data_IF_770880986656
#
_entry.id   IF_770880986656
#
_cell.length_a   1.000
_cell.length_b   1.000
_cell.length_c   1.000
_cell.angle_alpha   90.00
_cell.angle_beta   90.00
_cell.angle_gamma   90.00
#
_symmetry.space_group_name_H-M   'P 1'
#
loop_
_entity.id
_entity.type
_entity.pdbx_description
1 polymer ?
#
# COMPACT_ATOMS: atom_id res chain seq x y z
N UNK A 1 87.30 36.63 -5.12
CA UNK A 1 86.76 35.56 -5.32
C UNK A 1 84.99 35.63 -4.38
N UNK A 2 84.01 36.02 -5.20
CA UNK A 2 82.91 35.50 -4.79
C UNK A 2 81.91 34.66 -5.05
N UNK A 3 81.64 33.65 -4.19
CA UNK A 3 80.89 32.63 -4.23
C UNK A 3 79.27 33.14 -4.35
N UNK A 4 78.60 33.22 -5.19
CA UNK A 4 77.39 33.35 -5.55
C UNK A 4 76.27 32.24 -5.06
N UNK A 5 75.56 31.81 -4.26
CA UNK A 5 74.94 31.23 -2.95
C UNK A 5 73.81 31.64 -3.60
N UNK A 6 73.32 30.90 -4.88
CA UNK A 6 71.71 30.61 -5.30
C UNK A 6 71.18 29.70 -4.33
N UNK A 7 69.85 30.26 -3.52
CA UNK A 7 69.17 30.05 -3.09
C UNK A 7 67.99 29.20 -3.92
N UNK A 8 67.62 27.59 -4.17
CA UNK A 8 66.86 27.00 -4.95
C UNK A 8 65.21 27.00 -3.60
N UNK A 9 64.15 28.22 -4.69
CA UNK A 9 63.16 27.89 -3.35
C UNK A 9 62.10 26.50 -4.31
N UNK A 10 61.94 25.40 -3.32
CA UNK A 10 61.44 24.59 -3.86
C UNK A 10 59.67 24.77 -3.79
N UNK A 11 59.02 25.71 -4.25
CA UNK A 11 57.32 25.72 -4.01
C UNK A 11 56.47 24.57 -4.19
N UNK A 12 55.98 23.43 -2.67
CA UNK A 12 55.38 22.89 -2.80
C UNK A 12 53.81 23.23 -3.27
N UNK A 13 53.41 22.96 -4.35
CA UNK A 13 51.60 22.81 -5.21
C UNK A 13 50.80 21.98 -3.80
N UNK A 14 50.65 22.32 -2.69
CA UNK A 14 48.98 21.19 -2.58
C UNK A 14 48.39 21.25 -3.20
N UNK A 15 47.97 20.64 -4.23
CA UNK A 15 46.59 20.27 -4.78
C UNK A 15 45.72 19.59 -3.50
N UNK A 16 45.17 20.62 -3.19
CA UNK A 16 43.96 19.92 -2.42
C UNK A 16 42.66 19.49 -3.49
N UNK A 17 42.92 17.92 -3.46
CA UNK A 17 41.58 17.26 -4.22
C UNK A 17 40.34 16.90 -3.34
N UNK A 18 39.60 17.69 -3.59
CA UNK A 18 38.15 18.05 -2.90
C UNK A 18 37.60 16.86 -3.41
N UNK A 19 37.41 15.41 -2.79
CA UNK A 19 36.11 14.64 -3.17
C UNK A 19 35.12 14.84 -2.98
N UNK A 20 33.94 15.25 -3.79
CA UNK A 20 32.75 15.34 -4.15
C UNK A 20 31.58 14.48 -3.37
N UNK A 21 31.95 13.77 -2.15
CA UNK A 21 31.26 12.82 -1.93
C UNK A 21 29.76 13.43 -2.49
N UNK A 22 29.35 12.45 -3.75
CA UNK A 22 27.88 12.37 -3.78
C UNK A 22 26.96 11.51 -3.32
N UNK A 23 26.25 12.51 -1.79
CA UNK A 23 25.55 11.88 -0.84
C UNK A 23 24.19 11.22 -1.98
N UNK A 24 23.78 10.40 -2.31
CA UNK A 24 22.39 9.95 -2.74
C UNK A 24 21.68 10.19 -1.97
N UNK A 25 20.75 11.14 -2.08
CA UNK A 25 19.94 10.63 -1.24
C UNK A 25 18.90 9.91 -1.34
N UNK A 26 18.74 9.20 -1.13
CA UNK A 26 17.62 7.82 -1.04
C UNK A 26 16.56 8.53 -0.40
N UNK A 27 15.58 9.29 -0.97
CA UNK A 27 14.29 10.00 -1.16
C UNK A 27 13.51 8.18 -0.56
N UNK A 28 13.05 8.19 0.12
CA UNK A 28 12.33 6.91 0.60
C UNK A 28 11.05 6.96 0.07
N UNK A 29 11.25 5.90 -0.46
CA UNK A 29 9.71 5.89 -1.74
C UNK A 29 8.49 5.66 -0.80
N UNK A 30 7.62 6.20 -1.14
CA UNK A 30 5.86 6.50 -0.65
C UNK A 30 5.53 5.76 -0.23
N UNK A 31 5.40 4.98 0.74
CA UNK A 31 4.17 4.33 1.02
C UNK A 31 3.50 4.07 0.07
N UNK A 32 2.36 2.46 -0.04
CA UNK A 32 1.37 2.35 -0.94
C UNK A 32 0.16 3.30 -0.18
N UNK A 33 0.29 3.24 0.97
CA UNK A 33 -0.87 4.17 1.17
C UNK A 33 -0.96 6.22 1.10
N UNK A 34 0.43 6.61 0.66
CA UNK A 34 0.68 7.82 0.39
C UNK A 34 0.13 7.82 -0.72
N UNK A 35 0.64 6.92 -1.97
CA UNK A 35 0.33 7.07 -3.31
C UNK A 35 -1.21 6.62 -3.39
N UNK A 36 -1.95 5.92 -2.48
CA UNK A 36 -3.00 5.53 -3.09
C UNK A 36 -3.86 7.10 -2.40
N UNK A 37 -3.48 8.01 -1.59
CA UNK A 37 -3.93 9.45 -1.18
C UNK A 37 -4.58 9.37 -0.14
N UNK A 38 -3.93 8.62 0.93
CA UNK A 38 -4.04 8.45 2.32
C UNK A 38 -5.74 7.51 2.83
N UNK A 39 -5.77 7.94 4.02
CA UNK A 39 -7.26 7.77 4.89
C UNK A 39 -8.36 8.21 3.92
N UNK A 40 -8.35 9.35 3.17
CA UNK A 40 -9.26 9.77 2.79
C UNK A 40 -9.66 9.16 1.40
N UNK A 41 -9.06 8.91 0.75
CA UNK A 41 -8.99 8.38 -0.13
C UNK A 41 -9.36 6.99 -0.59
N UNK A 42 -8.79 6.40 0.69
CA UNK A 42 -9.07 4.98 1.12
C UNK A 42 -10.26 4.90 1.52
N UNK A 43 -11.41 5.52 2.05
CA UNK A 43 -12.50 5.88 2.53
C UNK A 43 -13.16 5.93 1.45
N UNK A 44 -12.99 6.56 0.29
CA UNK A 44 -14.09 6.98 -0.79
C UNK A 44 -14.02 5.68 -1.52
N UNK A 45 -12.79 5.18 -1.95
CA UNK A 45 -12.94 3.32 -2.58
C UNK A 45 -13.62 2.59 -1.72
N UNK A 46 -13.47 2.53 -0.41
CA UNK A 46 -14.34 1.67 0.47
C UNK A 46 -15.76 1.72 0.62
N UNK A 47 -16.12 2.99 0.61
CA UNK A 47 -17.26 3.16 0.58
C UNK A 47 -18.28 3.23 -1.27
N UNK A 48 -17.61 3.13 -2.19
CA UNK A 48 -17.72 2.79 -3.56
C UNK A 48 -17.69 0.79 -3.56
N UNK A 49 -16.93 0.45 -3.12
CA UNK A 49 -16.62 -0.99 -2.85
C UNK A 49 -17.77 -1.84 -2.49
N UNK A 50 -18.44 -1.15 -0.90
CA UNK A 50 -19.78 -1.53 -0.31
C UNK A 50 -20.34 -1.46 -0.97
N UNK A 51 -20.66 -0.24 -2.31
CA UNK A 51 -21.99 -0.06 -2.76
C UNK A 51 -21.83 -0.87 -3.68
N UNK A 52 -20.73 -1.60 -4.41
CA UNK A 52 -20.74 -2.55 -5.64
C UNK A 52 -20.81 -3.78 -5.10
N UNK A 53 -20.57 -4.40 -3.90
CA UNK A 53 -20.73 -5.59 -3.01
C UNK A 53 -22.25 -5.71 -2.90
N UNK A 54 -22.93 -4.48 -2.68
CA UNK A 54 -24.56 -4.85 -2.20
C UNK A 54 -25.51 -4.81 -3.67
N UNK A 55 -24.38 -4.11 -4.83
CA UNK A 55 -25.64 -4.60 -6.02
C UNK A 55 -24.95 -5.76 -6.93
N UNK A 56 -24.00 -6.90 -6.23
CA UNK A 56 -23.73 -7.84 -7.22
C UNK A 56 -24.46 -8.60 -6.46
N UNK A 57 -25.41 -9.19 -7.31
CA UNK A 57 -26.41 -10.53 -6.48
C UNK A 57 -25.69 -11.80 -6.28
N UNK A 58 -24.15 -11.83 -7.00
CA UNK A 58 -23.37 -12.94 -6.72
C UNK A 58 -23.35 -13.26 -5.01
N UNK A 59 -22.95 -11.79 -4.91
CA UNK A 59 -22.16 -11.74 -2.75
C UNK A 59 -22.74 -10.98 -2.18
N UNK A 60 -23.82 -10.69 -2.65
CA UNK A 60 -24.24 -9.30 -1.35
C UNK A 60 -25.12 -10.22 -0.32
N UNK A 61 -25.62 -11.35 -0.65
CA UNK A 61 -26.09 -12.50 0.13
C UNK A 61 -25.42 -12.63 1.49
N UNK A 62 -23.75 -12.23 1.42
CA UNK A 62 -23.32 -12.88 2.57
C UNK A 62 -23.44 -10.99 3.46
N UNK A 63 -23.69 -10.28 3.04
CA UNK A 63 -23.94 -9.29 3.83
C UNK A 63 -24.96 -8.72 4.55
N UNK A 64 -25.95 -9.30 4.00
CA UNK A 64 -27.71 -9.25 4.40
C UNK A 64 -27.75 -8.69 5.71
N UNK A 65 -27.00 -9.14 6.76
CA UNK A 65 -26.62 -9.10 7.99
C UNK A 65 -26.18 -8.05 9.01
N UNK A 66 -24.92 -7.41 7.81
CA UNK A 66 -23.69 -7.17 8.34
C UNK A 66 -24.18 -5.59 8.68
N UNK A 67 -23.74 -5.36 10.04
CA UNK A 67 -23.60 -3.21 9.74
C UNK A 67 -22.79 -2.77 8.76
N UNK A 68 -23.36 -2.45 7.79
CA UNK A 68 -22.20 -1.29 7.30
C UNK A 68 -21.38 -1.00 7.46
N UNK A 69 -22.18 0.34 8.77
CA UNK A 69 -21.13 1.45 9.17
C UNK A 69 -19.90 0.71 9.37
N UNK A 70 -20.44 -0.16 10.39
CA UNK A 70 -18.78 -1.26 11.12
C UNK A 70 -17.96 -1.78 10.08
N UNK A 71 -18.65 -2.52 9.14
CA UNK A 71 -17.99 -2.65 7.83
C UNK A 71 -16.97 -2.14 7.02
N UNK A 72 -17.74 -0.72 6.84
CA UNK A 72 -16.87 0.42 6.21
C UNK A 72 -15.65 0.60 6.92
N UNK A 73 -15.80 0.79 8.43
CA UNK A 73 -14.69 1.45 9.18
C UNK A 73 -13.76 0.30 9.00
N UNK A 74 -13.81 -0.93 9.71
CA UNK A 74 -13.24 -2.10 9.56
C UNK A 74 -11.94 -1.97 7.94
N UNK A 75 -12.90 -1.95 7.17
CA UNK A 75 -12.05 -2.04 5.64
C UNK A 75 -11.48 -0.77 4.99
N UNK A 76 -11.53 -0.02 6.13
CA UNK A 76 -11.12 1.40 5.90
C UNK A 76 -9.70 1.40 6.61
N UNK A 77 -9.60 0.75 7.89
CA UNK A 77 -8.85 0.57 8.76
C UNK A 77 -7.38 -0.42 8.42
N UNK A 78 -8.70 -1.55 7.52
CA UNK A 78 -7.60 -2.95 7.45
C UNK A 78 -6.54 -2.01 6.11
N UNK A 79 -7.22 -1.46 5.19
CA UNK A 79 -6.52 -1.26 3.76
C UNK A 79 -5.69 -0.03 4.13
N UNK A 80 -5.78 0.50 4.92
CA UNK A 80 -4.73 1.82 5.36
C UNK A 80 -3.26 0.89 6.12
N UNK A 81 -3.93 0.10 6.82
CA UNK A 81 -2.51 -0.78 8.15
C UNK A 81 -2.42 -1.31 6.69
N UNK A 82 -2.67 -2.28 5.97
CA UNK A 82 -2.38 -2.88 4.88
C UNK A 82 -1.21 -2.22 4.19
N UNK A 83 -1.37 -1.03 3.83
CA UNK A 83 -1.03 -0.35 2.94
C UNK A 83 0.05 0.39 3.46
N UNK A 84 0.30 0.15 4.88
CA UNK A 84 1.62 1.16 5.62
C UNK A 84 0.92 2.37 5.97
N UNK A 85 -0.14 2.83 6.43
CA UNK A 85 -0.40 3.81 6.51
C UNK A 85 -1.04 3.48 8.74
N UNK A 86 -1.14 4.84 9.03
CA UNK A 86 -1.01 4.88 10.84
C UNK A 86 -1.96 4.63 11.22
N UNK A 87 -3.17 3.83 10.36
CA UNK A 87 -4.27 3.46 11.00
C UNK A 87 -4.03 1.69 11.48
N UNK A 88 -4.75 1.41 12.51
CA UNK A 88 -4.64 -0.04 13.43
C UNK A 88 -5.97 -0.80 13.27
N UNK A 89 -6.09 -1.63 12.16
CA UNK A 89 -7.37 -2.36 12.22
C UNK A 89 -7.74 -3.33 13.71
N UNK A 90 -8.75 -3.26 14.54
CA UNK A 90 -8.98 -3.48 15.58
C UNK A 90 -10.39 -4.37 15.37
N UNK A 91 -10.66 -4.98 13.95
CA UNK A 91 -11.57 -6.62 14.04
C UNK A 91 -11.23 -7.32 13.94
N UNK A 92 -11.85 -8.57 14.01
CA UNK A 92 -11.74 -9.49 14.21
C UNK A 92 -10.85 -10.14 13.48
N UNK A 93 -9.73 -11.44 12.84
CA UNK A 93 -9.27 -11.85 12.21
C UNK A 93 -10.20 -12.55 10.76
N UNK A 94 -9.28 -12.47 9.65
CA UNK A 94 -10.50 -13.27 8.46
C UNK A 94 -11.02 -14.91 8.70
N UNK A 95 -10.53 -15.36 9.58
CA UNK A 95 -10.48 -16.91 9.28
C UNK A 95 -11.86 -16.77 10.60
N UNK A 96 -11.46 -15.96 12.27
CA UNK A 96 -12.71 -15.72 12.85
C UNK A 96 -14.46 -14.99 11.95
N UNK A 97 -13.74 -14.41 11.25
CA UNK A 97 -14.42 -12.83 10.83
C UNK A 97 -15.85 -14.25 9.63
N UNK A 98 -15.22 -14.65 9.25
CA UNK A 98 -15.70 -15.91 7.73
C UNK A 98 -16.21 -17.14 7.92
N UNK A 99 -15.71 -17.50 9.72
CA UNK A 99 -15.92 -19.22 9.79
C UNK A 99 -17.47 -19.50 9.86
N UNK A 100 -18.04 -20.47 8.96
CA UNK A 100 -19.28 -21.44 8.97
C UNK A 100 -20.20 -20.08 7.69
N UNK A 101 -19.77 -19.30 7.36
CA UNK A 101 -20.32 -18.58 5.72
C UNK A 101 -19.93 -19.27 4.45
N UNK A 102 -19.17 -20.24 4.23
CA UNK A 102 -19.21 -21.37 3.34
C UNK A 102 -18.85 -20.31 2.17
N UNK A 103 -18.13 -19.45 2.63
CA UNK A 103 -17.51 -18.54 0.92
C UNK A 103 -16.91 -19.13 0.48
N UNK A 104 -16.94 -19.31 -1.08
CA UNK A 104 -16.94 -20.03 -2.37
C UNK A 104 -15.56 -19.46 -3.05
N UNK A 105 -14.68 -19.85 -3.56
CA UNK A 105 -13.56 -19.04 -4.20
C UNK A 105 -14.40 -18.25 -5.64
N UNK A 106 -15.35 -18.46 -5.98
CA UNK A 106 -15.87 -17.67 -6.82
C UNK A 106 -16.85 -16.24 -6.34
N UNK A 107 -16.89 -16.55 -4.94
CA UNK A 107 -17.38 -15.57 -4.45
C UNK A 107 -16.51 -14.35 -4.28
N UNK A 108 -15.31 -14.82 -3.65
CA UNK A 108 -14.15 -14.26 -2.94
C UNK A 108 -13.37 -13.46 -4.15
N UNK A 109 -13.33 -14.59 -5.85
CA UNK A 109 -13.41 -13.88 -6.87
C UNK A 109 -14.23 -12.79 -7.18
N UNK A 110 -15.59 -12.58 -7.45
CA UNK A 110 -16.32 -11.66 -7.60
C UNK A 110 -16.01 -10.16 -6.18
N UNK A 111 -16.00 -10.75 -5.60
CA UNK A 111 -15.04 -9.67 -4.30
C UNK A 111 -14.19 -8.80 -4.67
N UNK A 112 -13.35 -9.55 -5.36
CA UNK A 112 -12.20 -8.85 -5.70
C UNK A 112 -12.08 -8.23 -7.46
N UNK A 113 -13.21 -8.42 -8.24
CA UNK A 113 -13.46 -8.00 -8.99
C UNK A 113 -14.55 -6.12 -8.35
N UNK A 114 -15.14 -6.68 -7.61
CA UNK A 114 -15.70 -5.42 -6.85
C UNK A 114 -14.92 -4.86 -6.37
N UNK A 115 -14.10 -4.70 -5.96
CA UNK A 115 -12.61 -3.86 -5.32
C UNK A 115 -12.23 -3.23 -6.27
N UNK A 116 -11.90 -3.69 -7.40
CA UNK A 116 -10.48 -3.18 -8.87
C UNK A 116 -11.80 -2.24 -9.19
N UNK A 117 -12.74 -2.27 -9.38
CA UNK A 117 -14.02 -1.49 -10.12
C UNK A 117 -13.88 -0.29 -9.04
N UNK A 118 -14.22 -0.55 -8.08
CA UNK A 118 -14.07 0.77 -6.89
C UNK A 118 -12.69 1.84 -7.23
N UNK A 119 -11.58 0.99 -7.15
CA UNK A 119 -10.42 1.55 -7.56
C UNK A 119 -10.35 2.37 -9.55
N UNK A 120 -10.85 1.51 -9.99
CA UNK A 120 -10.96 2.33 -11.36
C UNK A 120 -11.40 3.58 -11.11
N UNK A 121 -12.72 3.64 -10.67
CA UNK A 121 -13.97 4.62 -10.39
C UNK A 121 -13.30 6.01 -9.76
N UNK A 122 -12.12 5.85 -8.98
CA UNK A 122 -10.70 6.57 -8.53
C UNK A 122 -9.67 6.90 -9.42
N UNK A 123 -9.69 6.60 -10.48
CA UNK A 123 -8.20 6.25 -11.20
C UNK A 123 -7.03 5.79 -10.63
N UNK A 124 -7.22 4.68 -9.64
CA UNK A 124 -5.95 4.21 -9.06
C UNK A 124 -5.06 3.81 -10.29
N UNK A 125 -4.05 3.86 -9.56
CA UNK A 125 -2.97 3.41 -10.79
C UNK A 125 -2.97 2.14 -10.80
N UNK A 126 -2.52 1.11 -11.92
CA UNK A 126 -2.03 -0.20 -12.33
C UNK A 126 -1.08 -0.58 -11.11
N UNK A 127 0.08 0.01 -10.67
CA UNK A 127 0.98 -0.29 -9.34
C UNK A 127 0.48 -0.50 -8.81
N UNK A 128 -0.46 0.54 -8.07
CA UNK A 128 -1.10 0.64 -6.90
C UNK A 128 -1.74 -0.69 -6.87
N UNK A 129 -2.86 -0.91 -7.47
CA UNK A 129 -3.76 -1.96 -7.41
C UNK A 129 -3.05 -3.41 -7.23
N UNK A 130 -2.31 -3.42 -8.18
CA UNK A 130 -1.40 -4.83 -8.16
C UNK A 130 -1.15 -5.03 -6.77
N UNK A 131 -0.08 -4.06 -6.17
CA UNK A 131 0.37 -3.58 -4.72
C UNK A 131 -0.71 -3.99 -3.53
N UNK A 132 -1.55 -3.36 -4.06
CA UNK A 132 -3.13 -3.60 -2.70
C UNK A 132 -3.50 -5.18 -2.92
N UNK A 133 -3.58 -5.74 -4.09
CA UNK A 133 -4.21 -6.92 -4.36
C UNK A 133 -3.06 -7.84 -4.12
N UNK A 134 -2.37 -7.37 -3.98
CA UNK A 134 -0.57 -8.71 -3.64
C UNK A 134 -0.71 -8.56 -2.12
N UNK A 135 -1.03 -7.37 -1.63
CA UNK A 135 -0.90 -7.55 0.35
C UNK A 135 -2.46 -8.58 0.67
N UNK A 136 -3.20 -7.91 0.39
CA UNK A 136 -4.80 -8.60 0.09
C UNK A 136 -4.72 -10.04 -0.31
N UNK A 137 -4.44 -10.60 -1.23
CA UNK A 137 -4.68 -11.71 -1.55
C UNK A 137 -4.45 -12.83 -0.94
N UNK A 138 -3.63 -12.89 -0.01
CA UNK A 138 -2.92 -13.95 0.95
C UNK A 138 -3.99 -14.27 1.90
N UNK A 139 -5.26 -13.05 2.13
CA UNK A 139 -6.30 -13.55 2.88
C UNK A 139 -7.36 -14.49 2.59
N UNK A 140 -7.20 -15.05 1.20
CA UNK A 140 -8.30 -15.96 0.50
C UNK A 140 -7.89 -17.19 1.30
N UNK A 141 -7.03 -17.63 2.02
CA UNK A 141 -7.11 -18.93 2.63
C UNK A 141 -7.46 -19.10 3.81
N UNK A 142 -8.05 -17.82 4.37
CA UNK A 142 -8.57 -17.41 6.18
C UNK A 142 -9.88 -17.16 5.30
N UNK A 143 -10.27 -16.96 4.31
CA UNK A 143 -11.81 -16.34 4.08
C UNK A 143 -12.23 -17.36 3.15
N UNK A 144 -12.03 -18.20 2.68
CA UNK A 144 -12.97 -19.31 1.55
C UNK A 144 -12.43 -20.16 2.09
N UNK A 145 -13.68 -21.39 2.68
CA UNK A 145 -14.08 -22.47 3.22
C UNK A 145 -14.62 -23.45 1.88
N UNK A 146 -15.04 -22.98 0.55
CA UNK A 146 -15.43 -23.96 -0.34
C UNK A 146 -14.47 -23.88 -1.64
N UNK A 147 -13.42 -24.59 -1.56
CA UNK A 147 -12.99 -24.56 -2.91
C UNK A 147 -13.79 -24.06 -4.15
#
# INVERSE_FOLDING_TARGET
MRFSKQIVTIAIAVAATWTLSSVTSFAAERSLYERLGGVGAIQAVVTKFIGNVGADKRINGYFKNADLKQLNKHLVDQVCQASGGPCTYAGRDMKTTHKGMKVTTAAFNALVEDLVSALDTFNVGKQEKDELLAVLGPMKKDIVEVP
#
